data_IF_400235961625
#
_entry.id   IF_400235961625
#
_cell.length_a   1.000
_cell.length_b   1.000
_cell.length_c   1.000
_cell.angle_alpha   90.00
_cell.angle_beta   90.00
_cell.angle_gamma   90.00
#
_symmetry.space_group_name_H-M   'P 1'
#
loop_
_entity.id
_entity.type
_entity.pdbx_description
1 polymer ?
#
# COMPACT_ATOMS: atom_id res chain seq x y z
N UNK A 1 11.05 -18.86 16.25
CA UNK A 1 9.80 -17.93 15.49
C UNK A 1 9.55 -16.87 17.17
N UNK A 2 10.09 -16.09 17.25
CA UNK A 2 10.21 -15.46 18.54
C UNK A 2 9.60 -13.82 17.74
N UNK A 3 8.26 -14.21 17.47
CA UNK A 3 7.45 -12.81 16.95
C UNK A 3 6.90 -11.97 18.26
N UNK A 4 7.74 -10.98 18.25
CA UNK A 4 7.02 -10.11 19.20
C UNK A 4 5.42 -9.59 18.88
N UNK A 5 4.70 -10.15 19.35
CA UNK A 5 3.20 -9.44 18.96
C UNK A 5 2.86 -8.30 19.63
N UNK A 6 2.52 -7.79 19.19
CA UNK A 6 1.47 -6.15 20.15
C UNK A 6 1.05 -5.31 19.00
N UNK A 7 0.43 -4.37 19.60
CA UNK A 7 -0.62 -3.23 19.04
C UNK A 7 -0.25 -2.68 17.78
N UNK A 8 1.87 -2.27 18.20
CA UNK A 8 2.33 -1.90 17.39
C UNK A 8 2.50 -2.62 16.06
N UNK A 9 2.76 -3.56 16.25
CA UNK A 9 2.89 -4.44 14.91
C UNK A 9 1.57 -5.07 14.05
N UNK A 10 0.40 -4.90 14.96
CA UNK A 10 -0.58 -4.93 14.49
C UNK A 10 -0.84 -3.52 13.77
N UNK A 11 -0.92 -2.49 14.58
CA UNK A 11 -1.02 -1.23 13.37
C UNK A 11 -0.42 -0.99 11.99
N UNK A 12 1.32 -1.31 12.01
CA UNK A 12 1.66 -1.95 11.04
C UNK A 12 1.66 -2.17 9.97
N UNK A 13 0.76 -4.00 10.76
CA UNK A 13 0.74 -4.81 9.10
C UNK A 13 -0.72 -4.77 8.47
N UNK A 14 -1.72 -4.01 9.45
CA UNK A 14 -3.02 -3.54 8.78
C UNK A 14 -2.67 -2.33 7.80
N UNK A 15 -1.77 -1.22 8.29
CA UNK A 15 -1.35 -0.40 7.16
C UNK A 15 -1.23 -0.62 5.53
N UNK A 16 -0.31 -2.13 5.78
CA UNK A 16 0.35 -2.88 4.44
C UNK A 16 -0.85 -3.29 3.95
N UNK A 17 -1.65 -3.77 4.65
CA UNK A 17 -3.10 -4.49 3.94
C UNK A 17 -3.92 -3.41 3.52
N UNK A 18 -3.66 -2.20 4.24
CA UNK A 18 -4.68 -1.03 3.40
C UNK A 18 -3.91 -0.81 2.02
N UNK A 19 -2.88 -0.52 1.91
CA UNK A 19 -2.02 -0.34 0.65
C UNK A 19 -2.00 -1.04 -0.26
N UNK A 20 -2.38 -2.60 -0.03
CA UNK A 20 -2.30 -3.44 -0.66
C UNK A 20 -3.93 -4.05 -1.29
N UNK A 21 -4.71 -3.48 -0.76
CA UNK A 21 -6.53 -3.29 -0.54
C UNK A 21 -6.70 -2.62 -2.28
N UNK A 22 -5.91 -0.98 -1.53
CA UNK A 22 -6.38 0.34 -2.89
C UNK A 22 -5.26 0.00 -3.54
N UNK A 23 -4.45 -0.87 -3.69
CA UNK A 23 -3.20 -1.13 -5.10
C UNK A 23 -3.53 -2.13 -5.73
N UNK A 24 -4.82 -3.28 -5.23
CA UNK A 24 -4.60 -4.45 -5.93
C UNK A 24 -3.15 -5.05 -6.03
N UNK A 25 -2.13 -4.63 -5.53
CA UNK A 25 -0.98 -5.40 -5.60
C UNK A 25 -0.50 -5.85 -4.36
N UNK A 26 -0.42 -7.10 -4.96
CA UNK A 26 0.57 -8.06 -3.57
C UNK A 26 1.99 -6.89 -3.20
N UNK A 27 2.26 -6.60 -1.84
CA UNK A 27 3.51 -6.93 -0.82
C UNK A 27 4.81 -7.71 -1.79
N UNK A 28 4.64 -8.61 -1.90
CA UNK A 28 5.18 -9.81 -2.86
C UNK A 28 6.30 -9.72 -3.88
N UNK A 29 4.79 -8.75 -4.89
CA UNK A 29 4.84 -8.12 -6.09
C UNK A 29 6.07 -7.31 -6.29
N UNK A 30 6.33 -6.37 -5.31
CA UNK A 30 6.98 -4.84 -5.59
C UNK A 30 8.78 -5.82 -5.13
N UNK A 31 8.83 -6.70 -4.41
CA UNK A 31 9.96 -7.58 -4.45
C UNK A 31 10.60 -7.69 -5.60
N UNK A 32 9.07 -8.46 -6.61
CA UNK A 32 10.07 -8.72 -7.65
C UNK A 32 10.13 -8.04 -8.79
N UNK A 33 9.70 -6.62 -8.96
CA UNK A 33 9.97 -5.63 -9.50
C UNK A 33 11.19 -4.96 -9.45
N UNK A 34 11.48 -4.80 -8.03
CA UNK A 34 12.49 -4.06 -7.24
C UNK A 34 12.86 -4.45 -5.79
N UNK A 35 13.90 -4.44 -5.44
CA UNK A 35 14.45 -5.44 -4.00
C UNK A 35 13.72 -3.68 -3.19
N UNK A 36 14.18 -2.69 -3.58
CA UNK A 36 13.84 -1.33 -3.28
C UNK A 36 12.74 -0.70 -2.98
N UNK A 37 11.76 -1.32 -3.87
CA UNK A 37 10.74 -0.65 -3.87
C UNK A 37 9.68 -1.52 -3.41
N UNK A 38 9.14 -0.54 -1.99
CA UNK A 38 8.33 -1.63 -1.24
C UNK A 38 7.23 -0.44 -1.30
N UNK A 39 5.52 -1.25 -1.30
CA UNK A 39 4.55 -0.93 -1.36
C UNK A 39 4.46 0.42 -0.72
N UNK A 40 5.00 0.57 0.69
CA UNK A 40 5.34 1.33 1.47
C UNK A 40 5.78 2.97 1.38
N UNK A 41 6.50 2.60 0.69
CA UNK A 41 7.97 3.79 -0.27
C UNK A 41 6.74 4.59 -1.64
N UNK A 42 6.51 3.75 -2.24
CA UNK A 42 6.00 3.86 -3.40
C UNK A 42 4.66 4.95 -3.21
N UNK A 43 3.89 4.68 -2.14
CA UNK A 43 2.38 5.20 -1.64
C UNK A 43 3.07 6.87 -1.01
N UNK A 44 4.30 6.56 -0.34
CA UNK A 44 4.75 7.49 0.29
C UNK A 44 5.45 8.40 -0.43
N UNK A 45 5.73 8.10 -1.54
CA UNK A 45 6.49 9.23 -2.79
C UNK A 45 4.89 9.52 -3.59
N UNK A 46 3.76 9.11 -3.84
CA UNK A 46 2.68 9.41 -4.72
C UNK A 46 2.11 10.44 -3.56
N UNK A 47 2.14 10.10 -2.19
CA UNK A 47 1.37 11.27 -1.16
C UNK A 47 2.59 12.32 -1.10
N UNK A 48 3.92 12.49 -1.18
CA UNK A 48 4.52 13.50 -0.92
C UNK A 48 3.89 14.66 -1.97
N UNK A 49 4.20 13.70 -3.23
CA UNK A 49 3.85 14.49 -4.80
C UNK A 49 2.58 14.89 -5.32
N UNK A 50 1.44 14.91 -3.89
CA UNK A 50 0.38 15.37 -3.97
C UNK A 50 -0.47 14.21 -5.18
N UNK A 51 -0.03 13.01 -5.35
CA UNK A 51 -0.75 12.40 -6.53
C UNK A 51 -1.33 10.92 -5.88
N UNK A 52 -2.23 10.53 -4.48
CA UNK A 52 -2.16 9.94 -4.24
C UNK A 52 -3.39 8.62 -4.64
N UNK A 53 -4.01 9.15 -5.86
CA UNK A 53 -5.08 8.59 -6.69
C UNK A 53 -4.04 7.37 -7.47
N UNK A 54 -3.11 8.13 -7.71
CA UNK A 54 -2.32 7.19 -8.87
C UNK A 54 -1.80 5.78 -8.17
N UNK A 55 -2.06 5.79 -6.75
CA UNK A 55 -1.83 4.46 -5.82
C UNK A 55 -3.03 3.30 -6.43
N UNK A 56 -4.12 3.86 -6.57
CA UNK A 56 -5.46 3.14 -6.57
C UNK A 56 -5.54 1.82 -7.86
N UNK A 57 -5.67 1.05 -7.54
CA UNK A 57 -5.87 -0.13 -8.91
C UNK A 57 -6.81 0.59 -9.73
N UNK A 58 -6.68 0.67 -11.12
CA UNK A 58 -6.85 0.43 -12.05
C UNK A 58 -8.47 -0.05 -12.19
N UNK A 59 -8.53 -1.31 -11.90
CA UNK A 59 -9.52 -2.10 -11.73
C UNK A 59 -10.84 -1.57 -11.05
N UNK A 60 -10.91 -0.48 -10.18
CA UNK A 60 -11.82 -0.27 -9.23
C UNK A 60 -12.53 0.88 -9.59
N UNK A 61 -12.02 1.20 -10.90
CA UNK A 61 -13.02 2.22 -11.75
C UNK A 61 -12.98 3.58 -10.92
N UNK A 62 -13.66 4.36 -11.73
CA UNK A 62 -13.56 6.01 -11.33
C UNK A 62 -14.92 6.55 -10.68
N UNK A 63 -15.87 5.38 -10.48
CA UNK A 63 -16.92 5.36 -9.73
C UNK A 63 -17.01 5.58 -8.07
N UNK A 64 -16.48 6.45 -7.71
CA UNK A 64 -15.62 7.31 -6.49
C UNK A 64 -17.09 8.48 -6.42
N UNK A 65 -18.17 8.37 -5.47
CA UNK A 65 -19.30 9.56 -5.33
C UNK A 65 -18.49 10.99 -5.40
N UNK A 66 -18.35 11.97 -6.15
CA UNK A 66 -18.26 13.15 -5.90
C UNK A 66 -18.94 13.71 -4.96
N UNK A 67 -18.34 14.19 -3.64
CA UNK A 67 -18.92 14.65 -2.56
C UNK A 67 -19.30 16.24 -2.46
#
# INVERSE_FOLDING_TARGET
MDGLFSIKSDIFSFGVLLLEIISGQKNTGFYHKDPSMNSIKHAWELWKDGKPLELVDPSMGTSFPEQ
#
